data_IF_003773481550
#
_entry.id   IF_003773481550
#
_cell.length_a   1.000
_cell.length_b   1.000
_cell.length_c   1.000
_cell.angle_alpha   90.00
_cell.angle_beta   90.00
_cell.angle_gamma   90.00
#
_symmetry.space_group_name_H-M   'P 1'
#
loop_
_entity.id
_entity.type
_entity.pdbx_description
1 polymer ?
#
# COMPACT_ATOMS: atom_id res chain seq x y z
N UNK A 1 -48.18 4.79 -39.96
CA UNK A 1 -46.91 5.74 -39.49
C UNK A 1 -46.19 4.78 -37.89
N UNK A 2 -47.41 3.77 -37.11
CA UNK A 2 -46.97 3.20 -36.09
C UNK A 2 -46.49 1.87 -36.25
N UNK A 3 -46.18 1.36 -37.11
CA UNK A 3 -45.30 0.23 -37.61
C UNK A 3 -43.66 0.43 -37.33
N UNK A 4 -43.09 1.33 -38.03
CA UNK A 4 -41.44 2.01 -37.88
C UNK A 4 -41.28 2.63 -36.93
N UNK A 5 -42.21 3.17 -36.07
CA UNK A 5 -41.67 3.34 -34.96
C UNK A 5 -41.20 2.60 -33.43
N UNK A 6 -41.90 1.40 -33.42
CA UNK A 6 -42.45 -0.06 -32.71
C UNK A 6 -41.02 -0.76 -33.00
N UNK A 7 -40.47 -0.92 -34.38
CA UNK A 7 -39.14 -1.56 -34.84
C UNK A 7 -37.84 -0.62 -34.79
N UNK A 8 -37.88 0.76 -35.17
CA UNK A 8 -36.41 1.22 -34.41
C UNK A 8 -36.46 1.23 -32.49
N UNK A 9 -37.61 0.90 -31.78
CA UNK A 9 -37.17 1.09 -30.47
C UNK A 9 -37.02 -0.25 -29.79
N UNK A 10 -37.69 -1.44 -30.86
CA UNK A 10 -37.30 -2.33 -30.45
C UNK A 10 -35.57 -2.52 -30.79
N UNK A 11 -35.49 -2.57 -31.98
CA UNK A 11 -34.28 -2.80 -32.42
C UNK A 11 -32.49 -2.14 -31.20
N UNK A 12 -33.33 -0.68 -30.55
CA UNK A 12 -32.78 0.21 -29.99
C UNK A 12 -32.47 -0.83 -28.62
N UNK A 13 -33.67 -0.56 -28.22
CA UNK A 13 -33.46 -2.28 -26.83
C UNK A 13 -32.61 -3.13 -27.13
N UNK A 14 -32.68 -4.09 -27.85
CA UNK A 14 -31.91 -5.33 -28.21
C UNK A 14 -30.41 -5.04 -28.26
N UNK A 15 -30.16 -3.77 -28.91
CA UNK A 15 -28.70 -3.48 -29.30
C UNK A 15 -28.26 -3.23 -28.00
N UNK A 16 -28.55 -2.24 -27.11
CA UNK A 16 -28.37 -1.86 -25.86
C UNK A 16 -28.10 -3.11 -24.55
N UNK A 17 -29.09 -4.17 -24.93
CA UNK A 17 -28.95 -5.27 -23.74
C UNK A 17 -28.03 -6.26 -24.30
N UNK A 18 -27.53 -6.12 -25.48
CA UNK A 18 -26.20 -6.53 -26.22
C UNK A 18 -24.73 -6.21 -25.72
N UNK A 19 -25.08 -4.75 -25.88
CA UNK A 19 -23.89 -4.25 -25.99
C UNK A 19 -23.51 -4.24 -23.96
N UNK A 20 -24.80 -3.99 -23.08
CA UNK A 20 -24.82 -4.48 -21.07
C UNK A 20 -23.86 -6.07 -21.28
N UNK A 21 -24.15 -6.52 -22.24
CA UNK A 21 -23.88 -8.41 -22.36
C UNK A 21 -22.29 -8.48 -22.71
N UNK A 22 -21.54 -7.32 -23.10
CA UNK A 22 -20.17 -7.27 -23.61
C UNK A 22 -19.23 -7.38 -22.15
N UNK A 23 -19.94 -6.23 -21.37
CA UNK A 23 -19.30 -5.69 -20.15
C UNK A 23 -18.62 -6.64 -19.11
N UNK A 24 -18.90 -7.79 -18.84
CA UNK A 24 -18.34 -8.68 -18.00
C UNK A 24 -17.24 -9.23 -19.14
N UNK A 25 -17.42 -9.77 -20.49
CA UNK A 25 -16.63 -10.45 -21.13
C UNK A 25 -15.22 -9.68 -20.93
N UNK A 26 -15.08 -8.01 -21.18
CA UNK A 26 -14.03 -7.25 -21.08
C UNK A 26 -13.65 -7.19 -19.63
N UNK A 27 -14.30 -7.78 -18.45
CA UNK A 27 -13.89 -7.87 -17.27
C UNK A 27 -13.51 -9.36 -16.64
N UNK A 28 -13.45 -10.09 -17.84
CA UNK A 28 -12.88 -11.54 -17.02
C UNK A 28 -11.29 -11.40 -16.48
N UNK A 29 -11.35 -10.93 -15.17
CA UNK A 29 -9.81 -11.16 -14.94
C UNK A 29 -9.03 -12.52 -14.78
N UNK A 30 -8.07 -12.56 -15.12
CA UNK A 30 -7.63 -13.57 -15.76
C UNK A 30 -7.54 -14.22 -14.52
N UNK A 31 -7.95 -15.16 -13.95
CA UNK A 31 -7.36 -15.82 -12.74
C UNK A 31 -6.02 -16.66 -13.08
N UNK A 32 -4.81 -15.70 -12.35
CA UNK A 32 -3.58 -16.69 -12.28
C UNK A 32 -4.06 -18.26 -11.57
N UNK A 33 -3.51 -18.91 -12.26
CA UNK A 33 -3.66 -20.49 -11.71
C UNK A 33 -2.56 -20.73 -10.59
N UNK A 34 -1.65 -19.84 -10.91
CA UNK A 34 -0.47 -19.85 -9.83
C UNK A 34 -0.02 -19.20 -9.13
N UNK A 35 -0.99 -18.03 -9.16
CA UNK A 35 -0.88 -16.93 -7.98
C UNK A 35 -0.48 -15.33 -8.72
N UNK A 36 -0.68 -14.34 -8.65
CA UNK A 36 -0.71 -13.45 -9.16
C UNK A 36 1.02 -12.40 -8.25
N UNK A 37 1.45 -12.97 -8.84
CA UNK A 37 3.08 -12.08 -8.14
C UNK A 37 3.09 -10.64 -8.98
N UNK A 38 3.05 -9.53 -8.17
CA UNK A 38 2.82 -8.52 -8.65
C UNK A 38 3.38 -7.38 -7.62
N UNK A 39 4.15 -6.06 -8.35
CA UNK A 39 4.63 -5.02 -7.18
C UNK A 39 2.81 -4.44 -6.86
N UNK A 40 2.84 -4.33 -5.54
CA UNK A 40 1.79 -3.66 -4.79
C UNK A 40 1.42 -1.89 -5.91
N UNK A 41 0.49 -1.91 -5.88
CA UNK A 41 -0.04 -0.47 -6.63
C UNK A 41 -0.44 0.52 -5.28
N UNK A 42 -1.05 2.25 -5.54
CA UNK A 42 -1.42 2.20 -4.67
C UNK A 42 -2.79 2.28 -4.22
N UNK A 43 -3.58 0.96 -4.66
CA UNK A 43 -4.96 0.94 -4.10
C UNK A 43 -4.80 -0.38 -3.58
N UNK A 44 -3.49 -1.13 -3.67
CA UNK A 44 -3.34 -2.00 -2.78
C UNK A 44 -3.32 -1.97 -1.48
N UNK A 45 -2.14 -1.20 -1.59
CA UNK A 45 -1.64 -0.30 -0.25
C UNK A 45 -2.12 0.37 0.53
N UNK A 46 -3.30 1.24 0.00
CA UNK A 46 -4.88 2.12 0.53
C UNK A 46 -5.59 0.84 1.34
N UNK A 47 -5.65 0.02 0.55
CA UNK A 47 -6.67 -1.21 1.23
C UNK A 47 -6.32 -1.99 2.29
N UNK A 48 -4.91 -2.15 1.99
CA UNK A 48 -4.06 -2.91 2.83
C UNK A 48 -3.59 -1.82 4.75
N UNK A 49 -4.01 -0.47 4.40
CA UNK A 49 -3.57 -0.04 5.83
C UNK A 49 -2.50 0.64 5.89
N UNK A 50 -1.15 0.49 4.84
CA UNK A 50 -0.26 1.30 4.63
C UNK A 50 -0.18 2.78 5.17
N UNK A 51 -0.89 3.32 4.76
CA UNK A 51 -0.86 4.78 5.09
C UNK A 51 -1.76 5.33 6.09
N UNK A 52 -1.81 4.36 7.19
CA UNK A 52 -2.35 4.69 8.28
C UNK A 52 -1.56 4.59 9.64
N UNK A 53 -0.89 6.26 9.85
CA UNK A 53 -0.36 6.74 10.67
C UNK A 53 -0.86 5.80 12.14
N UNK A 54 -0.72 5.00 13.11
CA UNK A 54 -0.61 4.75 14.75
C UNK A 54 0.59 5.31 15.33
N UNK A 55 0.34 5.37 16.46
CA UNK A 55 1.73 5.62 17.67
C UNK A 55 2.88 4.38 17.94
N UNK A 56 1.85 3.42 17.49
CA UNK A 56 3.13 2.04 17.65
C UNK A 56 3.17 1.44 16.04
N UNK A 57 2.79 2.14 14.98
CA UNK A 57 3.09 1.75 13.60
C UNK A 57 4.73 2.10 13.31
N UNK A 58 4.92 1.09 12.64
CA UNK A 58 6.50 1.17 12.48
C UNK A 58 6.60 1.38 10.41
N UNK A 59 7.50 2.21 10.34
CA UNK A 59 7.50 2.72 8.98
C UNK A 59 8.93 1.40 8.36
N UNK A 60 8.13 1.27 7.54
CA UNK A 60 8.66 0.20 6.59
C UNK A 60 8.71 0.61 5.23
N UNK A 61 8.99 2.23 4.61
CA UNK A 61 9.52 2.36 3.33
C UNK A 61 8.41 3.95 3.20
N UNK A 62 8.45 4.19 1.74
CA UNK A 62 8.47 4.96 1.15
C UNK A 62 7.55 4.74 -0.21
N UNK A 63 6.25 5.44 -0.48
CA UNK A 63 5.91 5.01 -2.26
C UNK A 63 5.21 6.69 -2.15
N UNK A 64 5.39 7.16 -3.52
CA UNK A 64 4.83 8.31 -4.01
C UNK A 64 5.05 9.80 -2.72
N UNK A 65 6.51 9.64 -2.34
CA UNK A 65 6.49 10.39 -1.38
C UNK A 65 6.10 10.46 0.39
N UNK A 66 4.93 9.66 0.19
CA UNK A 66 3.99 9.15 1.22
C UNK A 66 4.68 7.80 2.43
N UNK A 67 4.91 8.43 3.20
CA UNK A 67 5.74 7.28 4.07
C UNK A 67 4.39 5.88 4.47
N UNK A 68 4.71 4.73 4.13
CA UNK A 68 4.22 3.10 4.62
C UNK A 68 4.42 3.24 5.76
N UNK A 69 3.26 2.42 6.39
CA UNK A 69 3.11 2.28 8.12
C UNK A 69 2.98 0.80 8.37
N UNK A 70 3.19 0.34 8.83
CA UNK A 70 3.19 -1.39 9.07
C UNK A 70 2.59 -1.33 10.54
N UNK A 71 1.07 -1.62 10.85
CA UNK A 71 -0.02 -1.81 11.85
C UNK A 71 0.60 -3.29 12.96
N UNK A 72 0.61 -4.39 11.66
CA UNK A 72 0.70 -5.68 12.36
C UNK A 72 1.51 -6.06 13.60
N UNK A 73 0.65 -7.12 14.28
CA UNK A 73 1.80 -7.60 15.26
C UNK A 73 2.97 -8.38 15.32
N UNK A 74 3.07 -9.13 13.80
CA UNK A 74 4.46 -9.44 13.29
C UNK A 74 5.77 -8.99 13.53
N UNK A 75 6.93 -10.18 13.21
CA UNK A 75 8.14 -9.70 13.07
C UNK A 75 8.36 -9.32 11.78
N UNK A 76 8.94 -8.01 11.59
CA UNK A 76 9.58 -7.48 10.90
C UNK A 76 11.17 -7.97 10.72
N UNK A 77 11.27 -8.31 9.79
CA UNK A 77 13.11 -8.23 9.47
C UNK A 77 13.33 -7.76 8.14
N UNK A 78 14.61 -6.55 8.57
CA UNK A 78 15.21 -5.61 7.55
C UNK A 78 16.33 -6.73 7.31
N UNK A 79 16.79 -7.36 6.08
CA UNK A 79 17.96 -7.50 5.15
C UNK A 79 18.53 -6.65 4.41
N UNK A 80 19.43 -6.03 4.48
CA UNK A 80 20.22 -5.17 3.47
C UNK A 80 22.00 -4.87 3.84
N UNK A 81 22.13 -5.31 2.75
CA UNK A 81 23.95 -5.14 3.06
C UNK A 81 24.47 -3.49 3.00
N UNK A 82 25.56 -3.78 3.69
CA UNK A 82 26.13 -2.56 4.73
C UNK A 82 26.25 -1.25 3.23
N UNK A 83 26.19 0.32 4.27
CA UNK A 83 26.23 1.50 3.19
C UNK A 83 24.08 1.31 2.43
N UNK A 84 23.65 0.30 2.65
CA UNK A 84 22.19 0.51 1.83
C UNK A 84 21.63 1.19 2.26
N UNK A 85 21.69 2.25 3.00
CA UNK A 85 20.52 3.30 3.71
C UNK A 85 19.71 2.73 4.63
N UNK A 86 19.79 1.82 5.36
CA UNK A 86 18.90 0.90 6.43
C UNK A 86 18.54 2.02 7.45
N UNK A 87 19.57 2.35 8.09
CA UNK A 87 19.94 2.91 9.45
C UNK A 87 18.97 4.71 9.12
N UNK A 88 19.40 5.29 7.83
CA UNK A 88 18.67 6.64 7.42
C UNK A 88 17.13 6.34 7.15
N UNK A 89 16.77 5.14 6.61
CA UNK A 89 15.70 5.53 5.77
C UNK A 89 14.90 4.67 6.56
N UNK A 90 15.18 3.64 7.57
CA UNK A 90 14.05 3.08 8.60
C UNK A 90 14.23 2.67 9.78
N UNK A 91 15.75 2.85 10.21
CA UNK A 91 15.86 2.82 11.98
C UNK A 91 15.63 4.34 12.89
N UNK A 92 16.33 5.47 11.89
CA UNK A 92 16.40 6.73 12.51
C UNK A 92 15.01 7.11 12.38
N UNK A 93 14.25 6.96 11.70
CA UNK A 93 12.88 7.63 11.20
C UNK A 93 11.58 7.11 12.13
N UNK A 94 12.15 5.67 12.53
CA UNK A 94 11.29 4.79 13.52
C UNK A 94 11.72 5.27 14.50
N UNK A 95 13.05 5.30 15.27
CA UNK A 95 13.48 6.23 16.42
C UNK A 95 12.71 7.47 16.69
N UNK A 96 12.58 8.56 16.01
CA UNK A 96 12.16 9.48 15.99
C UNK A 96 10.35 9.68 16.16
N UNK A 97 10.05 8.70 15.28
CA UNK A 97 8.33 8.48 15.30
C UNK A 97 7.63 7.67 16.27
N UNK A 98 8.40 6.46 16.51
CA UNK A 98 7.22 5.80 17.41
C UNK A 98 7.64 5.97 18.42
N UNK A 99 6.04 5.61 19.30
CA UNK A 99 5.95 6.06 21.03
C UNK A 99 5.48 5.38 22.02
N UNK A 100 6.31 4.12 21.44
CA UNK A 100 6.45 2.99 22.63
C UNK A 100 7.70 2.60 23.13
N UNK A 101 8.06 1.70 24.02
CA UNK A 101 9.21 1.21 24.65
C UNK A 101 10.14 1.04 23.20
N UNK A 102 11.47 1.19 22.90
CA UNK A 102 12.28 0.57 22.11
C UNK A 102 13.97 0.42 22.82
N UNK A 103 13.96 -0.58 22.35
CA UNK A 103 15.25 -1.25 22.98
C UNK A 103 16.29 -1.42 21.61
N UNK A 104 17.44 -0.40 21.39
CA UNK A 104 18.13 -0.59 20.22
C UNK A 104 19.30 -0.95 20.35
N UNK A 105 20.20 -2.11 20.58
CA UNK A 105 21.47 -2.18 19.84
C UNK A 105 22.36 -1.16 19.16
N UNK A 106 22.92 -0.30 19.54
CA UNK A 106 23.53 0.45 19.20
C UNK A 106 24.99 0.43 19.20
N UNK A 107 25.81 -0.19 18.56
CA UNK A 107 27.25 -0.28 18.58
C UNK A 107 28.10 0.80 18.15
N UNK A 108 27.88 1.90 17.69
CA UNK A 108 28.54 3.00 16.98
C UNK A 108 28.05 3.79 17.88
N UNK A 109 26.87 4.04 18.30
CA UNK A 109 26.30 5.39 18.91
C UNK A 109 25.76 6.44 17.71
N UNK A 110 25.47 5.84 16.61
CA UNK A 110 25.58 6.92 15.53
C UNK A 110 24.05 7.28 15.72
N UNK A 111 23.23 6.12 15.99
CA UNK A 111 21.33 6.24 16.19
C UNK A 111 21.67 7.15 17.68
N UNK A 112 21.78 6.91 18.64
CA UNK A 112 21.80 7.49 20.15
C UNK A 112 22.07 9.19 19.54
N UNK A 113 23.24 9.48 19.33
CA UNK A 113 23.74 10.80 18.86
C UNK A 113 22.49 11.49 18.02
N UNK A 114 21.77 11.07 17.00
CA UNK A 114 20.95 11.49 16.18
C UNK A 114 19.81 11.40 16.28
N UNK A 115 19.37 10.38 17.80
CA UNK A 115 17.67 10.87 18.04
C UNK A 115 17.35 11.05 19.23
N UNK A 116 18.39 11.02 20.20
CA UNK A 116 18.50 10.77 21.91
C UNK A 116 17.80 12.50 22.05
N UNK A 117 18.03 13.57 21.84
CA UNK A 117 17.42 14.92 21.54
C UNK A 117 15.72 14.80 21.79
N UNK A 118 15.29 13.72 20.50
CA UNK A 118 14.39 13.47 20.33
C UNK A 118 13.23 12.76 21.31
N UNK A 119 14.20 11.92 21.91
CA UNK A 119 13.53 10.58 22.98
C UNK A 119 13.51 11.80 24.21
N UNK A 120 13.88 12.37 24.74
CA UNK A 120 13.94 13.00 25.72
C UNK A 120 12.94 13.71 26.02
N UNK A 121 12.05 14.15 24.82
CA UNK A 121 11.12 15.21 25.08
C UNK A 121 9.37 14.03 24.94
N UNK A 122 9.25 13.09 25.48
CA UNK A 122 8.34 12.06 25.49
C UNK A 122 8.47 11.14 26.46
#
# INVERSE_FOLDING_TARGET
LQIKTSGIVGFGFTFLIGLLGLIPIWRTASQSLHGEARFAGMADLTKAGFFKQTDTSIVVGKYNGKLLHYNGQQFALLAAPTRSGKGVGIVIPNLLSYKGSVVVLDIKQENFNLTSATAKKY
#
